data_IF_767750354489
#
_entry.id   IF_767750354489
#
_cell.length_a   1.000
_cell.length_b   1.000
_cell.length_c   1.000
_cell.angle_alpha   90.00
_cell.angle_beta   90.00
_cell.angle_gamma   90.00
#
_symmetry.space_group_name_H-M   'P 1'
#
loop_
_entity.id
_entity.type
_entity.pdbx_description
1 polymer ?
#
# COMPACT_ATOMS: atom_id res chain seq x y z
N UNK A 1 28.71 -34.70 -29.84
CA UNK A 1 28.07 -33.85 -30.84
C UNK A 1 26.64 -33.94 -30.34
N UNK A 2 26.60 -35.01 -29.34
CA UNK A 2 25.17 -35.19 -28.74
C UNK A 2 24.66 -34.19 -27.26
N UNK A 3 26.53 -34.47 -26.51
CA UNK A 3 25.96 -33.51 -25.21
C UNK A 3 26.27 -31.67 -25.51
N UNK A 4 26.80 -31.38 -26.95
CA UNK A 4 26.64 -30.31 -27.06
C UNK A 4 25.15 -29.37 -27.21
N UNK A 5 24.43 -30.30 -28.05
CA UNK A 5 23.01 -29.93 -28.30
C UNK A 5 22.26 -29.84 -26.71
N UNK A 6 22.23 -31.02 -25.82
CA UNK A 6 21.60 -30.80 -24.35
C UNK A 6 22.49 -29.58 -23.88
N UNK A 7 23.21 -29.04 -23.53
CA UNK A 7 23.56 -28.09 -22.87
C UNK A 7 22.64 -26.69 -23.68
N UNK A 8 22.91 -26.71 -24.79
CA UNK A 8 21.94 -25.16 -25.60
C UNK A 8 20.41 -24.95 -25.11
N UNK A 9 20.00 -26.33 -25.25
CA UNK A 9 18.92 -26.44 -25.27
C UNK A 9 17.85 -26.09 -23.15
N UNK A 10 18.84 -26.55 -22.72
CA UNK A 10 18.82 -25.97 -21.83
C UNK A 10 19.41 -24.97 -21.38
N UNK A 11 20.07 -23.96 -21.59
CA UNK A 11 20.24 -22.44 -21.49
C UNK A 11 19.05 -21.65 -22.29
N UNK A 12 18.44 -22.39 -23.28
CA UNK A 12 17.21 -21.58 -24.06
C UNK A 12 16.22 -21.77 -23.41
N UNK A 13 15.89 -22.81 -22.34
CA UNK A 13 14.66 -22.58 -21.43
C UNK A 13 14.92 -21.84 -20.27
N UNK A 14 15.84 -21.35 -20.07
CA UNK A 14 15.39 -20.50 -18.70
C UNK A 14 15.87 -19.16 -18.43
N UNK A 15 16.25 -18.69 -20.19
CA UNK A 15 16.32 -17.43 -20.57
C UNK A 15 15.12 -16.92 -21.77
N UNK A 16 14.45 -15.73 -21.70
CA UNK A 16 13.39 -15.23 -22.47
C UNK A 16 13.91 -14.03 -22.95
N UNK A 17 14.07 -14.24 -24.56
CA UNK A 17 13.81 -12.77 -24.84
C UNK A 17 12.85 -12.78 -25.96
N UNK A 18 12.01 -11.76 -25.62
CA UNK A 18 10.77 -11.09 -26.62
C UNK A 18 10.59 -10.06 -26.84
N UNK A 19 10.08 -9.91 -28.01
CA UNK A 19 9.54 -8.43 -28.63
C UNK A 19 8.49 -8.32 -28.42
N UNK A 20 7.34 -9.25 -28.40
CA UNK A 20 6.11 -8.90 -28.29
C UNK A 20 5.26 -10.23 -27.75
N UNK A 21 4.31 -10.08 -27.10
CA UNK A 21 3.06 -11.03 -26.93
C UNK A 21 3.84 -12.62 -27.37
N UNK A 22 4.02 -13.04 -28.37
CA UNK A 22 3.96 -14.35 -29.05
C UNK A 22 5.29 -14.53 -29.88
N UNK A 23 6.16 -13.69 -29.95
CA UNK A 23 7.34 -13.43 -30.10
C UNK A 23 8.53 -13.30 -29.36
N UNK A 24 8.64 -14.58 -28.75
CA UNK A 24 9.51 -15.40 -27.44
C UNK A 24 10.17 -16.24 -28.10
N UNK A 25 11.24 -16.25 -27.16
CA UNK A 25 11.94 -17.50 -27.65
C UNK A 25 11.95 -18.78 -26.10
N UNK A 26 11.04 -18.75 -25.73
CA UNK A 26 10.30 -19.78 -24.83
C UNK A 26 9.05 -20.13 -25.40
N UNK A 27 8.49 -21.61 -25.54
CA UNK A 27 7.24 -21.63 -26.04
C UNK A 27 6.21 -21.82 -24.89
N UNK A 28 4.80 -21.06 -25.18
CA UNK A 28 4.26 -21.01 -24.41
C UNK A 28 3.39 -22.17 -23.69
N UNK A 29 3.65 -22.48 -22.56
CA UNK A 29 3.84 -23.37 -21.87
C UNK A 29 3.84 -23.38 -20.12
N UNK A 30 2.18 -23.63 -19.58
CA UNK A 30 1.68 -23.26 -18.33
C UNK A 30 2.31 -23.80 -17.20
N UNK A 31 3.30 -24.54 -17.26
CA UNK A 31 4.14 -24.90 -16.34
C UNK A 31 5.45 -24.56 -15.96
N UNK A 32 5.60 -23.57 -16.78
CA UNK A 32 7.62 -23.05 -17.43
C UNK A 32 7.54 -21.67 -16.58
N UNK A 33 8.97 -22.18 -15.46
CA UNK A 33 9.27 -20.93 -14.96
C UNK A 33 10.63 -20.16 -15.78
N UNK A 34 10.51 -18.90 -16.05
CA UNK A 34 11.46 -18.33 -16.32
C UNK A 34 12.45 -17.41 -15.36
N UNK A 35 14.09 -17.70 -15.57
CA UNK A 35 14.56 -17.03 -15.18
C UNK A 35 15.35 -15.54 -15.60
N UNK A 36 15.20 -15.82 -16.55
CA UNK A 36 16.17 -14.47 -16.90
C UNK A 36 14.95 -14.04 -18.47
N UNK A 37 14.58 -12.39 -18.14
CA UNK A 37 13.59 -12.21 -19.36
C UNK A 37 14.02 -11.11 -19.58
N UNK A 38 14.08 -10.47 -20.95
CA UNK A 38 14.27 -9.20 -21.60
C UNK A 38 13.92 -8.98 -23.07
N UNK A 39 13.22 -8.21 -22.95
CA UNK A 39 12.14 -7.76 -23.83
C UNK A 39 11.37 -6.66 -24.10
N UNK A 40 10.55 -6.27 -25.17
CA UNK A 40 9.82 -5.28 -25.33
C UNK A 40 8.74 -5.27 -23.95
N UNK A 41 8.34 -6.25 -24.49
CA UNK A 41 6.59 -6.78 -23.94
C UNK A 41 6.21 -8.30 -23.75
N UNK A 42 6.66 -8.82 -22.23
CA UNK A 42 6.71 -9.95 -22.34
C UNK A 42 5.43 -10.65 -21.45
N UNK A 43 5.48 -11.94 -21.60
CA UNK A 43 4.20 -12.89 -20.83
C UNK A 43 5.00 -13.71 -20.80
N UNK A 44 4.73 -14.23 -19.29
CA UNK A 44 5.21 -14.78 -18.70
C UNK A 44 4.93 -16.15 -17.39
N UNK A 45 4.65 -17.51 -17.75
CA UNK A 45 4.01 -17.99 -17.08
C UNK A 45 4.07 -17.68 -15.00
N UNK A 46 5.39 -17.76 -14.69
CA UNK A 46 5.90 -17.75 -14.16
C UNK A 46 7.56 -16.83 -13.62
N UNK A 47 7.72 -15.64 -13.07
CA UNK A 47 9.28 -15.39 -12.76
C UNK A 47 9.91 -15.65 -12.00
N UNK A 48 10.89 -16.37 -11.53
CA UNK A 48 11.78 -16.48 -10.59
C UNK A 48 13.65 -15.70 -11.07
N UNK A 49 12.88 -14.62 -10.98
CA UNK A 49 14.61 -14.18 -11.18
C UNK A 49 14.60 -13.01 -11.67
N UNK A 50 15.34 -12.57 -12.75
CA UNK A 50 15.18 -11.32 -13.50
C UNK A 50 14.42 -11.01 -15.06
N UNK A 51 13.78 -9.80 -14.80
CA UNK A 51 12.70 -9.78 -15.73
C UNK A 51 13.29 -7.94 -16.21
N UNK A 52 13.75 -7.88 -17.30
CA UNK A 52 13.73 -6.12 -17.58
C UNK A 52 13.03 -6.13 -19.01
N UNK A 53 12.00 -5.15 -19.13
CA UNK A 53 11.31 -4.95 -20.47
C UNK A 53 10.66 -3.38 -20.51
N UNK A 54 11.09 -3.07 -21.85
CA UNK A 54 10.85 -1.43 -22.14
C UNK A 54 9.65 -1.09 -21.68
N UNK A 55 8.62 -1.54 -22.12
CA UNK A 55 7.08 -1.50 -22.73
C UNK A 55 6.38 -2.00 -21.20
N UNK A 56 6.19 -3.48 -21.01
CA UNK A 56 5.42 -4.01 -20.12
C UNK A 56 5.85 -5.72 -19.92
N UNK A 57 5.68 -6.28 -18.69
CA UNK A 57 5.55 -7.67 -18.64
C UNK A 57 4.54 -7.95 -17.42
N UNK A 58 3.61 -9.24 -18.44
CA UNK A 58 2.93 -9.89 -17.44
C UNK A 58 2.99 -11.33 -17.61
N UNK A 59 3.53 -11.69 -15.72
CA UNK A 59 3.46 -13.07 -14.87
C UNK A 59 2.09 -13.08 -14.97
N UNK A 60 1.90 -14.54 -15.16
CA UNK A 60 -0.11 -14.85 -14.87
C UNK A 60 -0.05 -15.92 -13.36
N UNK A 61 1.42 -16.24 -13.30
CA UNK A 61 1.13 -16.55 -11.81
C UNK A 61 2.50 -15.86 -11.08
N UNK A 62 3.39 -16.77 -10.64
CA UNK A 62 3.64 -15.74 -8.66
C UNK A 62 5.43 -15.10 -9.52
N UNK A 63 5.49 -13.77 -9.33
CA UNK A 63 6.51 -13.17 -9.33
C UNK A 63 8.11 -13.64 -8.52
N UNK A 64 9.18 -13.81 -8.22
CA UNK A 64 9.79 -14.07 -7.63
C UNK A 64 11.23 -13.79 -7.75
N UNK A 65 11.60 -12.31 -7.35
CA UNK A 65 13.00 -11.68 -7.54
C UNK A 65 12.80 -10.33 -8.15
N UNK A 66 13.51 -9.85 -9.56
CA UNK A 66 13.41 -8.74 -9.66
C UNK A 66 12.86 -8.68 -11.16
N UNK A 67 11.51 -7.39 -11.28
CA UNK A 67 10.83 -7.09 -12.08
C UNK A 67 11.04 -5.72 -12.48
N UNK A 68 11.62 -5.03 -13.93
CA UNK A 68 11.49 -3.77 -14.52
C UNK A 68 10.51 -3.50 -15.20
N UNK A 69 9.91 -2.22 -15.66
CA UNK A 69 9.56 -2.19 -17.20
C UNK A 69 9.45 -0.43 -17.16
N UNK A 70 9.17 -0.67 -18.68
CA UNK A 70 9.33 1.39 -18.90
C UNK A 70 7.85 1.72 -18.27
N UNK A 71 6.66 0.76 -18.35
CA UNK A 71 5.82 1.14 -18.27
C UNK A 71 4.44 0.31 -17.34
N UNK A 72 4.40 -0.89 -17.33
CA UNK A 72 3.73 -1.77 -16.37
C UNK A 72 4.45 -3.36 -16.19
N UNK A 73 4.13 -2.99 -14.85
CA UNK A 73 4.07 -4.62 -14.10
C UNK A 73 2.78 -5.12 -14.25
N UNK A 74 2.49 -6.62 -14.49
CA UNK A 74 1.59 -7.04 -13.90
C UNK A 74 2.08 -8.86 -13.28
N UNK A 75 1.72 -8.85 -12.31
CA UNK A 75 2.02 -10.19 -11.73
C UNK A 75 0.50 -10.72 -11.20
N UNK A 76 -0.23 -11.98 -11.98
CA UNK A 76 -1.17 -12.59 -11.72
C UNK A 76 -1.66 -13.05 -9.89
N UNK A 77 -0.47 -13.28 -9.66
CA UNK A 77 -0.30 -14.28 -8.49
C UNK A 77 0.19 -13.16 -7.36
N UNK A 78 1.15 -13.92 -6.67
CA UNK A 78 1.81 -12.93 -5.62
C UNK A 78 3.58 -12.54 -5.77
N UNK A 79 3.71 -11.48 -5.82
CA UNK A 79 4.90 -11.26 -5.92
C UNK A 79 5.80 -10.81 -4.57
N UNK A 80 7.03 -11.41 -5.07
CA UNK A 80 7.91 -11.41 -4.11
C UNK A 80 9.52 -11.01 -4.43
N UNK A 81 9.68 -10.11 -4.05
CA UNK A 81 10.66 -9.40 -4.65
C UNK A 81 11.06 -7.80 -4.56
N UNK A 82 11.28 -7.18 -5.97
CA UNK A 82 11.54 -5.83 -6.19
C UNK A 82 10.87 -6.14 -7.60
N UNK A 83 9.45 -4.68 -7.35
CA UNK A 83 8.73 -4.26 -8.66
C UNK A 83 9.20 -2.40 -8.92
N UNK A 84 9.42 -2.15 -10.67
CA UNK A 84 9.84 -1.41 -10.76
C UNK A 84 8.86 -0.80 -12.34
N UNK A 85 7.84 -0.19 -12.04
CA UNK A 85 7.09 0.31 -13.78
C UNK A 85 7.54 2.00 -13.47
N UNK A 86 7.43 2.35 -14.89
CA UNK A 86 7.45 3.73 -14.98
C UNK A 86 6.60 4.56 -14.56
N UNK A 87 4.81 3.48 -15.01
CA UNK A 87 3.66 3.47 -14.56
C UNK A 87 2.95 2.48 -13.62
N UNK A 88 2.77 1.54 -13.79
CA UNK A 88 1.96 0.76 -12.72
C UNK A 88 2.59 -0.27 -12.98
N UNK A 89 2.53 -1.11 -11.33
CA UNK A 89 2.72 -2.32 -10.79
C UNK A 89 1.01 -2.80 -10.33
N UNK A 90 0.73 -4.08 -10.96
CA UNK A 90 -0.18 -4.45 -10.30
C UNK A 90 -0.11 -6.00 -9.74
N UNK A 91 -0.23 -6.74 -8.53
CA UNK A 91 -0.31 -7.83 -8.26
C UNK A 91 -1.57 -8.34 -7.76
N UNK A 92 -1.88 -9.28 -8.28
CA UNK A 92 -3.28 -9.71 -7.88
C UNK A 92 -3.51 -10.36 -6.67
N UNK A 93 -2.56 -10.64 -6.17
CA UNK A 93 -2.36 -11.39 -4.67
C UNK A 93 -1.82 -10.87 -3.77
N UNK A 94 -0.66 -11.25 -3.45
CA UNK A 94 0.28 -10.52 -1.98
C UNK A 94 1.45 -9.81 -3.19
N UNK A 95 1.89 -8.45 -2.49
CA UNK A 95 2.99 -7.84 -2.76
C UNK A 95 3.67 -7.81 -1.46
N UNK A 96 5.35 -8.68 -1.47
CA UNK A 96 6.03 -8.91 -0.31
C UNK A 96 7.46 -8.56 -0.55
N UNK A 97 7.58 -7.37 -0.34
CA UNK A 97 8.97 -6.85 -0.50
C UNK A 97 9.07 -5.04 -1.00
N UNK A 98 9.82 -4.70 -2.13
CA UNK A 98 9.62 -3.80 -2.46
C UNK A 98 8.99 -3.53 -4.06
N UNK A 99 8.03 -2.03 -3.90
CA UNK A 99 7.14 -2.23 -5.15
C UNK A 99 7.09 -0.32 -5.61
N UNK A 100 7.56 -0.09 -6.75
CA UNK A 100 7.61 1.47 -7.02
C UNK A 100 7.05 1.59 -8.40
N UNK A 101 5.91 2.17 -8.46
CA UNK A 101 5.64 2.96 -9.98
C UNK A 101 5.14 4.06 -9.94
N UNK A 102 5.25 5.19 -11.13
CA UNK A 102 5.43 6.57 -11.19
C UNK A 102 4.09 7.02 -11.03
N UNK A 103 3.37 6.04 -11.27
CA UNK A 103 1.76 6.58 -10.91
C UNK A 103 0.84 5.68 -9.82
N UNK A 104 0.79 4.39 -10.29
CA UNK A 104 -0.33 3.48 -9.28
C UNK A 104 0.59 2.33 -9.10
N UNK A 105 0.36 1.46 -7.81
CA UNK A 105 0.94 0.39 -7.21
C UNK A 105 -0.56 -0.16 -6.77
N UNK A 106 -0.84 -1.38 -7.25
CA UNK A 106 -2.19 -2.04 -6.77
C UNK A 106 -1.84 -3.47 -6.25
N UNK A 107 -2.38 -3.85 -4.72
CA UNK A 107 -2.23 -5.04 -4.68
C UNK A 107 -3.40 -5.60 -4.21
N UNK A 108 -3.92 -6.62 -4.99
CA UNK A 108 -5.33 -7.27 -4.33
C UNK A 108 -5.58 -7.68 -3.20
N UNK A 109 -5.15 -8.78 -2.38
CA UNK A 109 -5.06 -8.64 -1.27
C UNK A 109 -3.91 -8.44 -0.30
N UNK A 110 -2.92 -8.70 0.09
CA UNK A 110 -1.88 -8.38 1.29
C UNK A 110 -0.56 -7.42 0.37
N UNK A 111 -0.36 -6.42 1.16
CA UNK A 111 1.35 -5.67 1.11
C UNK A 111 1.76 -5.94 2.33
N UNK A 112 2.88 -6.73 2.23
CA UNK A 112 3.86 -6.33 2.91
C UNK A 112 5.65 -6.07 2.54
N UNK A 113 5.65 -4.96 3.21
CA UNK A 113 6.93 -4.08 2.57
C UNK A 113 6.96 -2.91 2.37
N UNK A 114 7.60 -2.25 1.11
CA UNK A 114 7.34 -1.21 0.74
C UNK A 114 7.09 -1.01 -0.14
N UNK A 115 5.99 0.05 -0.63
CA UNK A 115 5.05 0.67 -1.85
C UNK A 115 5.32 1.59 -1.34
N UNK A 116 5.71 2.49 -2.93
CA UNK A 116 6.46 3.96 -3.42
C UNK A 116 4.63 4.12 -4.64
N UNK A 117 4.24 5.16 -4.84
CA UNK A 117 3.30 5.70 -5.84
C UNK A 117 3.77 6.74 -5.85
N UNK A 118 3.93 7.27 -7.23
CA UNK A 118 3.69 8.79 -7.73
C UNK A 118 2.05 9.47 -7.63
N UNK A 119 0.87 8.93 -7.27
CA UNK A 119 -0.18 8.91 -7.32
C UNK A 119 -0.52 8.33 -6.42
N UNK A 120 -1.25 6.87 -6.40
CA UNK A 120 -2.03 6.42 -5.45
C UNK A 120 -1.61 4.71 -5.39
N UNK A 121 -1.34 4.66 -4.34
CA UNK A 121 -1.02 3.47 -3.66
C UNK A 121 -2.23 2.37 -2.85
N UNK A 122 -2.42 1.54 -3.44
CA UNK A 122 -3.52 0.59 -3.32
C UNK A 122 -3.44 -0.62 -2.68
N UNK A 123 -3.63 -1.26 -1.55
CA UNK A 123 -3.15 -2.23 -1.16
C UNK A 123 -4.93 -2.70 -0.46
N UNK A 124 -4.92 -4.30 -0.81
CA UNK A 124 -6.43 -4.78 -0.38
C UNK A 124 -6.70 -5.33 0.86
N UNK A 125 -6.59 -6.27 1.26
CA UNK A 125 -7.39 -6.67 3.08
C UNK A 125 -6.10 -6.10 3.80
N UNK A 126 -5.02 -6.34 3.76
CA UNK A 126 -3.89 -6.30 4.60
C UNK A 126 -2.72 -5.96 4.23
N UNK A 127 -2.50 -4.58 5.00
CA UNK A 127 -1.56 -3.38 4.29
C UNK A 127 -0.34 -3.70 5.57
N UNK A 128 0.94 -3.82 5.59
CA UNK A 128 2.09 -4.18 6.46
C UNK A 128 3.49 -3.07 6.39
N UNK A 129 3.81 -2.39 6.60
CA UNK A 129 5.17 -1.89 6.37
C UNK A 129 5.10 -0.29 5.95
N UNK A 130 5.36 0.26 5.22
CA UNK A 130 5.64 1.98 4.51
C UNK A 130 4.87 1.80 3.35
N UNK A 131 3.73 2.34 3.25
CA UNK A 131 3.35 3.05 1.56
C UNK A 131 3.15 4.63 1.83
N UNK A 132 4.23 4.89 0.95
CA UNK A 132 4.22 6.41 0.42
C UNK A 132 3.70 6.83 -0.71
N UNK A 133 2.51 7.56 -1.40
CA UNK A 133 1.76 8.19 -2.69
C UNK A 133 2.13 9.88 -2.49
N UNK A 134 2.42 10.01 -3.86
CA UNK A 134 2.00 11.62 -4.08
C UNK A 134 0.48 12.42 -3.98
N UNK A 135 -0.19 11.27 -3.74
CA UNK A 135 -1.53 11.67 -3.85
C UNK A 135 -2.37 10.92 -2.38
N UNK A 136 -2.57 9.65 -2.66
CA UNK A 136 -3.55 8.55 -2.04
C UNK A 136 -3.10 7.38 -1.77
N UNK A 137 -3.17 7.30 -0.18
CA UNK A 137 -2.78 5.73 -0.03
C UNK A 137 -4.64 4.86 0.62
N UNK A 138 -4.98 3.94 -0.08
CA UNK A 138 -6.20 3.16 0.33
C UNK A 138 -5.70 1.60 0.87
N UNK A 139 -6.22 1.11 1.83
CA UNK A 139 -6.24 -0.16 2.54
C UNK A 139 -7.90 -0.39 2.79
N UNK A 140 -7.45 -1.55 2.54
CA UNK A 140 -9.40 -2.09 1.94
C UNK A 140 -9.68 -2.73 3.77
N UNK A 141 -8.98 -3.19 4.32
CA UNK A 141 -9.29 -3.59 5.92
C UNK A 141 -8.59 -2.96 6.88
N UNK A 142 -7.26 -3.92 7.26
CA UNK A 142 -6.00 -3.79 8.47
C UNK A 142 -5.03 -2.95 7.55
N UNK A 143 -4.35 -2.14 8.22
CA UNK A 143 -3.30 -1.42 7.92
C UNK A 143 -2.23 -1.61 9.15
N UNK A 144 -1.02 -1.48 8.62
CA UNK A 144 0.35 -1.19 10.00
C UNK A 144 1.28 -0.48 9.57
N UNK A 145 2.05 -0.15 10.40
CA UNK A 145 2.91 0.63 9.75
C UNK A 145 3.08 2.02 9.98
N UNK A 146 3.83 2.64 8.25
CA UNK A 146 3.56 4.01 8.30
C UNK A 146 3.36 4.52 6.76
N UNK A 147 1.97 5.09 6.85
CA UNK A 147 1.08 5.72 5.38
C UNK A 147 1.57 7.17 5.22
N UNK A 148 2.15 7.44 4.50
CA UNK A 148 2.10 8.78 3.88
C UNK A 148 1.84 8.95 2.62
N UNK A 149 0.80 10.03 2.40
CA UNK A 149 0.26 10.47 1.29
C UNK A 149 0.56 11.87 1.32
N UNK A 150 -0.08 12.78 0.10
CA UNK A 150 0.21 14.24 -0.18
C UNK A 150 -1.25 14.44 0.09
N UNK A 151 -2.47 13.87 0.04
CA UNK A 151 -3.58 14.51 0.03
C UNK A 151 -4.35 13.51 1.17
N UNK A 152 -4.73 12.43 1.17
CA UNK A 152 -5.52 11.40 1.83
C UNK A 152 -4.94 9.75 2.40
N UNK A 153 -4.86 9.25 3.47
CA UNK A 153 -4.92 7.78 3.99
C UNK A 153 -6.21 7.55 4.19
N UNK A 154 -6.43 6.64 3.45
CA UNK A 154 -8.12 5.83 3.69
C UNK A 154 -7.62 3.94 4.34
N UNK A 155 -8.08 3.81 5.20
CA UNK A 155 -8.22 2.58 5.94
C UNK A 155 -9.97 2.16 6.16
N UNK A 156 -9.86 0.74 5.78
CA UNK A 156 -11.52 0.18 5.83
C UNK A 156 -11.64 -0.08 7.39
N UNK A 157 -11.05 -0.81 7.64
CA UNK A 157 -11.31 -1.27 9.08
C UNK A 157 -10.04 -0.76 10.17
N UNK A 158 -8.91 -1.10 10.66
CA UNK A 158 -8.13 -0.73 11.97
C UNK A 158 -7.02 -0.40 11.06
N UNK A 159 -5.88 0.35 11.82
CA UNK A 159 -4.49 1.16 11.46
C UNK A 159 -3.61 1.20 12.81
N UNK A 160 -2.70 0.58 13.02
CA UNK A 160 -1.37 0.29 13.59
C UNK A 160 -0.42 0.89 13.12
N UNK A 161 -0.27 2.04 14.12
CA UNK A 161 1.40 2.69 13.07
C UNK A 161 1.36 4.54 13.25
N UNK A 162 1.98 5.35 12.34
CA UNK A 162 1.87 6.66 11.54
C UNK A 162 1.44 6.82 10.32
N UNK A 163 0.25 7.38 10.62
CA UNK A 163 -0.73 7.83 9.37
C UNK A 163 -0.46 9.71 9.24
N UNK A 164 0.06 9.89 8.04
CA UNK A 164 0.33 11.45 7.42
C UNK A 164 0.20 11.58 6.60
N UNK A 165 -0.95 12.64 6.25
CA UNK A 165 -1.24 13.24 4.40
C UNK A 165 -1.08 15.11 4.83
N UNK A 166 -1.47 15.44 3.79
CA UNK A 166 -1.82 16.38 3.68
C UNK A 166 -3.22 17.43 3.60
N UNK A 167 -3.77 16.11 3.91
CA UNK A 167 -5.37 17.02 3.72
C UNK A 167 -5.87 16.34 5.10
N UNK A 168 -6.23 14.49 4.68
CA UNK A 168 -7.22 13.59 5.04
C UNK A 168 -6.42 12.34 5.87
N UNK A 169 -6.71 11.76 6.91
CA UNK A 169 -6.82 10.59 7.15
C UNK A 169 -8.11 10.26 7.46
N UNK A 170 -8.81 8.88 7.32
CA UNK A 170 -9.55 7.84 7.63
C UNK A 170 -9.18 7.09 8.06
N UNK A 171 -9.75 6.38 8.96
CA UNK A 171 -9.82 5.24 9.83
C UNK A 171 -11.24 4.76 10.10
N UNK A 172 -12.00 3.36 9.48
CA UNK A 172 -13.13 3.19 9.43
C UNK A 172 -13.32 2.05 10.66
N UNK A 173 -12.36 1.86 11.37
CA UNK A 173 -12.69 1.51 12.87
C UNK A 173 -11.50 2.03 14.16
N UNK A 174 -10.83 1.35 14.34
CA UNK A 174 -9.76 1.59 15.31
C UNK A 174 -8.30 2.35 14.59
N UNK A 175 -8.27 3.12 15.41
CA UNK A 175 -6.92 3.43 15.09
C UNK A 175 -5.62 3.72 16.63
N UNK A 176 -4.71 2.73 16.01
CA UNK A 176 -3.43 2.81 17.49
C UNK A 176 -2.73 3.46 16.57
N UNK A 177 -1.95 4.88 17.48
CA UNK A 177 -0.68 5.47 17.10
C UNK A 177 -1.20 6.51 16.88
N UNK A 178 -0.50 7.09 15.20
CA UNK A 178 -0.59 8.50 14.69
C UNK A 178 -1.18 8.74 13.88
N UNK A 179 -1.98 10.01 13.93
CA UNK A 179 -2.23 10.08 12.68
C UNK A 179 -1.97 12.02 12.65
N UNK A 180 -2.16 12.85 11.56
CA UNK A 180 -1.37 13.76 11.35
C UNK A 180 -1.81 13.84 9.77
N UNK A 181 -2.82 15.16 9.76
CA UNK A 181 -3.23 15.81 8.75
C UNK A 181 -3.05 17.33 8.83
N UNK A 182 -3.52 17.64 7.76
CA UNK A 182 -3.64 19.28 7.38
C UNK A 182 -5.20 19.71 7.79
N UNK A 183 -6.13 19.29 7.21
CA UNK A 183 -7.65 18.99 7.75
C UNK A 183 -7.92 18.33 8.67
N UNK A 184 -8.05 17.39 8.33
CA UNK A 184 -8.91 16.69 9.17
C UNK A 184 -8.53 14.67 9.24
N UNK A 185 -8.66 14.77 10.33
CA UNK A 185 -8.51 13.17 11.18
C UNK A 185 -9.43 12.26 11.39
N UNK A 186 -9.97 11.49 10.81
CA UNK A 186 -11.61 10.89 11.81
C UNK A 186 -11.14 9.44 11.69
N UNK A 187 -11.46 8.95 12.81
CA UNK A 187 -11.64 7.53 13.35
C UNK A 187 -12.83 7.15 13.87
N UNK A 188 -13.79 6.21 13.04
CA UNK A 188 -15.02 6.03 12.98
C UNK A 188 -15.29 5.56 14.71
N UNK A 189 -14.40 4.59 15.02
CA UNK A 189 -15.12 3.70 16.15
C UNK A 189 -13.92 4.41 17.79
N UNK A 190 -12.97 3.73 17.53
CA UNK A 190 -11.57 4.25 18.05
C UNK A 190 -10.15 4.52 18.21
N UNK A 191 -10.09 5.82 18.81
CA UNK A 191 -8.71 6.33 18.49
C UNK A 191 -7.94 6.11 20.15
N UNK A 192 -6.63 4.96 20.02
CA UNK A 192 -5.98 5.20 20.87
C UNK A 192 -4.33 5.65 20.67
N UNK A 193 -4.11 6.68 21.44
CA UNK A 193 -3.08 7.61 20.74
C UNK A 193 -2.83 9.19 20.62
N UNK A 194 -2.96 9.84 19.35
CA UNK A 194 -2.05 10.92 18.66
C UNK A 194 -3.16 11.19 17.78
N UNK A 195 -4.40 12.43 17.69
CA UNK A 195 -4.59 13.25 16.09
C UNK A 195 -4.30 14.36 16.33
N UNK A 196 -3.58 14.69 15.47
CA UNK A 196 -3.21 16.29 15.00
C UNK A 196 -3.99 16.91 14.02
N UNK A 197 -4.75 17.86 13.54
CA UNK A 197 -5.29 18.31 12.11
C UNK A 197 -5.78 19.59 12.72
N UNK A 198 -6.45 20.41 11.75
CA UNK A 198 -7.19 21.25 11.64
C UNK A 198 -9.14 20.96 12.50
N UNK A 199 -9.29 19.73 12.20
CA UNK A 199 -10.67 18.92 12.63
C UNK A 199 -10.22 17.47 13.04
N UNK A 200 -10.27 16.89 14.16
CA UNK A 200 -10.37 15.63 14.86
C UNK A 200 -11.54 15.06 15.19
N UNK A 201 -11.84 13.94 14.68
CA UNK A 201 -13.12 13.07 15.02
C UNK A 201 -12.62 12.14 15.30
N UNK A 202 -13.50 11.46 16.70
CA UNK A 202 -13.50 9.67 16.68
C UNK A 202 -14.45 9.59 17.42
N UNK A 203 -15.60 8.47 17.66
CA UNK A 203 -16.05 7.98 18.72
C UNK A 203 -15.41 8.15 20.15
N UNK A 204 -14.79 7.23 20.34
CA UNK A 204 -14.26 7.05 21.73
C UNK A 204 -12.53 7.19 21.58
N UNK A 205 -12.29 8.09 22.13
CA UNK A 205 -10.43 9.07 22.37
C UNK A 205 -10.18 8.19 23.52
N UNK A 206 -8.91 7.64 23.50
CA UNK A 206 -7.85 7.29 24.19
C UNK A 206 -7.12 8.12 23.99
N UNK A 207 -6.26 9.58 24.39
CA UNK A 207 -5.29 9.88 24.15
C UNK A 207 -5.56 11.53 24.37
N UNK A 208 -5.07 11.32 23.03
CA UNK A 208 -4.68 13.12 22.97
C UNK A 208 -5.21 13.37 21.62
N UNK A 209 -5.70 14.68 21.31
CA UNK A 209 -6.35 15.03 19.99
C UNK A 209 -6.15 17.02 19.99
N UNK A 210 -5.34 17.13 19.07
CA UNK A 210 -5.03 18.27 19.05
C UNK A 210 -5.33 18.84 17.71
N UNK A 211 -5.77 20.39 17.91
CA UNK A 211 -7.03 20.92 16.24
C UNK A 211 -7.08 22.08 17.06
N UNK A 212 -7.89 22.84 16.05
CA UNK A 212 -9.35 24.01 16.03
C UNK A 212 -10.38 23.52 17.06
N UNK A 213 -11.06 22.33 16.23
CA UNK A 213 -11.92 21.30 16.47
C UNK A 213 -11.59 20.58 16.71
N UNK A 214 -11.97 19.80 18.07
CA UNK A 214 -11.60 18.01 18.65
C UNK A 214 -13.31 18.37 18.77
N UNK A 215 -13.89 16.85 18.26
CA UNK A 215 -14.83 16.06 18.61
C UNK A 215 -14.82 14.47 19.10
N UNK A 216 -15.91 14.29 20.18
CA UNK A 216 -15.69 12.95 20.39
C UNK A 216 -17.34 12.64 20.73
N UNK A 217 -17.60 11.33 20.14
CA UNK A 217 -19.27 11.14 20.28
C UNK A 217 -19.49 10.50 21.53
N UNK A 218 -18.68 9.54 22.22
CA UNK A 218 -19.49 8.73 23.16
C UNK A 218 -18.23 9.01 24.60
N UNK A 219 -16.97 8.12 24.59
CA UNK A 219 -16.31 7.60 25.38
C UNK A 219 -14.99 9.02 25.35
N UNK A 220 -14.68 9.79 26.42
CA UNK A 220 -13.32 9.90 25.98
C UNK A 220 -11.98 10.00 27.84
N UNK A 221 -11.17 9.58 27.30
CA UNK A 221 -9.92 9.04 28.37
C UNK A 221 -8.69 9.44 28.20
N UNK A 222 -8.49 10.88 28.00
CA UNK A 222 -7.44 11.63 27.78
C UNK A 222 -7.60 13.50 27.06
N UNK A 223 -6.91 13.93 26.58
CA UNK A 223 -7.22 15.38 26.56
C UNK A 223 -7.48 15.71 25.19
N UNK A 224 -7.99 16.97 25.11
CA UNK A 224 -8.28 18.08 23.96
C UNK A 224 -7.82 19.03 24.00
N UNK A 225 -6.93 19.25 22.93
CA UNK A 225 -6.51 20.40 22.89
C UNK A 225 -6.84 21.27 21.37
N UNK A 226 -7.71 22.24 21.88
CA UNK A 226 -8.20 22.73 20.63
C UNK A 226 -8.98 24.29 20.87
N UNK A 227 -9.78 24.86 20.15
CA UNK A 227 -10.23 26.42 20.00
C UNK A 227 -11.72 25.84 20.55
N UNK A 228 -12.28 24.78 19.75
CA UNK A 228 -13.83 24.01 19.97
C UNK A 228 -13.24 22.69 20.67
N UNK A 229 -13.64 22.29 21.42
CA UNK A 229 -13.30 21.06 22.38
C UNK A 229 -15.28 20.55 22.22
N UNK A 230 -15.88 19.50 21.76
CA UNK A 230 -16.77 19.06 22.18
C UNK A 230 -17.09 17.76 21.75
N UNK A 231 -18.35 17.24 22.74
CA UNK A 231 -19.27 16.53 22.35
C UNK A 231 -20.87 16.40 22.72
N UNK A 232 -21.76 15.09 22.37
CA UNK A 232 -23.05 14.97 22.38
C UNK A 232 -23.83 16.08 23.85
N UNK A 233 -23.52 15.68 24.83
CA UNK A 233 -23.43 15.60 26.47
C UNK A 233 -23.14 17.37 26.75
N UNK A 234 -21.64 17.47 26.16
CA UNK A 234 -21.68 18.77 27.36
C UNK A 234 -21.51 19.95 25.99
N UNK A 235 -21.96 21.32 26.46
CA UNK A 235 -22.00 22.38 25.89
C UNK A 235 -19.90 22.59 25.61
N UNK A 236 -19.90 23.45 24.34
CA UNK A 236 -18.76 23.75 24.00
C UNK A 236 -17.75 24.40 24.87
N UNK A 237 -16.43 23.45 25.19
CA UNK A 237 -15.61 24.20 25.96
C UNK A 237 -14.61 24.56 24.87
N UNK A 238 -14.02 25.84 25.63
CA UNK A 238 -12.82 26.47 24.87
C UNK A 238 -11.41 26.53 25.89
N UNK A 239 -10.25 25.89 24.58
CA UNK A 239 -8.90 25.82 25.02
C UNK A 239 -8.49 23.96 25.25
N UNK A 240 -8.75 23.46 26.75
CA UNK A 240 -8.25 22.16 27.06
C UNK A 240 -9.90 21.56 27.57
N UNK A 241 -9.61 20.79 26.91
CA UNK A 241 -10.88 19.75 27.64
C UNK A 241 -10.33 18.47 28.37
N UNK A 242 -10.22 17.81 29.54
CA UNK A 242 -9.72 16.69 29.86
C UNK A 242 -10.91 15.46 30.69
N UNK A 243 -10.77 14.34 30.02
CA UNK A 243 -12.25 13.51 30.43
C UNK A 243 -11.84 12.24 31.04
N UNK A 244 -12.14 12.19 32.30
CA UNK A 244 -12.22 11.24 33.32
C UNK A 244 -13.42 10.07 33.18
N UNK A 245 -13.19 9.06 32.37
CA UNK A 245 -14.39 8.04 32.94
C UNK A 245 -14.65 7.97 34.31
N UNK A 246 -15.56 8.53 34.85
CA UNK A 246 -16.11 7.82 36.11
C UNK A 246 -17.02 6.25 35.57
N UNK A 247 -16.59 5.51 36.84
CA UNK A 247 -17.08 3.82 36.40
C UNK A 247 -18.41 3.61 36.41
#
# INVERSE_FOLDING_TARGET
>A
ILIGLVGSEMCIRDSNISIWKDICTQPHDSTQTTYVNIGLLSTLNRLNGVGINALGSVVHGDMNGVQITGLANLAGGTMRGVQIAGVSNISGDNTVGFSTAGLVNITGDGTQGVTIAGLTGIGGDNTSGVMISGFMNVTGNMASGVHLSGAANITGQSFNGMMTSGLLNVVGENMNGLQIAGIANITATKLNGLQIALCNYATKVRGLQIGLVNYYREDMKGLQLGLVNANPDTRIQMMVYGGNATP
#
